data_IF_300904565433
#
_entry.id   IF_300904565433
#
_cell.length_a   1.000
_cell.length_b   1.000
_cell.length_c   1.000
_cell.angle_alpha   90.00
_cell.angle_beta   90.00
_cell.angle_gamma   90.00
#
_symmetry.space_group_name_H-M   'P 1'
#
loop_
_entity.id
_entity.type
_entity.pdbx_description
1 polymer ?
#
# COMPACT_ATOMS: atom_id res chain seq x y z
N UNK A 1 -2.26 -3.77 -51.76
CA UNK A 1 -1.47 -3.16 -50.35
C UNK A 1 -1.50 -2.02 -50.28
N UNK A 2 -2.78 -1.27 -49.21
CA UNK A 2 -3.21 -0.18 -49.29
C UNK A 2 -3.58 0.20 -47.41
N UNK A 3 -3.00 -0.92 -46.65
CA UNK A 3 -3.44 -0.54 -45.21
C UNK A 3 -2.51 -0.24 -44.02
N UNK A 4 -1.65 -0.11 -44.18
CA UNK A 4 -0.35 0.40 -43.24
C UNK A 4 -0.71 1.83 -43.13
N UNK A 5 -1.24 2.38 -43.54
CA UNK A 5 -1.26 4.16 -43.51
C UNK A 5 -3.08 4.89 -43.08
N UNK A 6 -3.63 4.22 -43.12
CA UNK A 6 -4.61 4.10 -41.92
C UNK A 6 -4.51 3.70 -40.58
N UNK A 7 -3.88 3.33 -40.19
CA UNK A 7 -3.39 2.56 -38.64
C UNK A 7 -2.99 3.85 -37.95
N UNK A 8 -1.52 3.85 -38.69
CA UNK A 8 -0.83 5.04 -38.30
C UNK A 8 -1.10 6.77 -37.86
N UNK A 9 -2.22 6.73 -38.59
CA UNK A 9 -2.97 7.78 -38.59
C UNK A 9 -3.88 7.96 -37.27
N UNK A 10 -4.89 7.28 -37.14
CA UNK A 10 -5.64 6.74 -36.14
C UNK A 10 -5.18 6.30 -34.95
N UNK A 11 -4.08 5.82 -35.04
CA UNK A 11 -2.56 5.72 -33.62
C UNK A 11 -2.16 7.16 -33.60
N UNK A 12 -2.55 8.47 -33.60
CA UNK A 12 -1.79 9.33 -32.89
C UNK A 12 -0.54 9.47 -32.59
N UNK A 13 0.31 9.88 -33.14
CA UNK A 13 1.72 9.59 -32.69
C UNK A 13 2.15 9.21 -31.54
N UNK A 14 3.20 7.94 -31.41
CA UNK A 14 3.27 7.31 -30.10
C UNK A 14 3.60 8.03 -28.95
N UNK A 15 3.77 8.26 -27.90
CA UNK A 15 3.69 9.39 -26.83
C UNK A 15 5.21 10.09 -26.64
N UNK A 16 5.00 11.06 -27.43
CA UNK A 16 6.76 12.06 -27.32
C UNK A 16 7.23 11.43 -26.11
N UNK A 17 8.44 11.38 -26.15
CA UNK A 17 9.54 11.00 -25.18
C UNK A 17 9.07 11.57 -23.85
N UNK A 18 8.86 10.85 -23.15
CA UNK A 18 8.77 11.63 -21.61
C UNK A 18 10.19 12.64 -21.39
N UNK A 19 9.88 13.76 -21.10
CA UNK A 19 11.08 14.74 -20.81
C UNK A 19 12.33 14.18 -19.75
N UNK A 20 12.88 13.92 -19.87
CA UNK A 20 13.84 13.22 -18.89
C UNK A 20 13.79 14.29 -17.21
N UNK A 21 13.37 15.24 -17.65
CA UNK A 21 13.61 16.56 -16.45
C UNK A 21 12.37 16.38 -15.70
N UNK A 22 11.08 15.56 -16.73
CA UNK A 22 9.54 16.12 -16.22
C UNK A 22 9.70 14.20 -14.96
N UNK A 23 10.58 13.35 -15.66
CA UNK A 23 10.61 12.01 -14.78
C UNK A 23 11.62 12.26 -13.54
N UNK A 24 12.75 12.98 -13.57
CA UNK A 24 13.29 13.18 -12.26
C UNK A 24 12.59 14.57 -11.55
N UNK A 25 12.13 15.00 -12.02
CA UNK A 25 10.80 15.74 -10.76
C UNK A 25 9.96 14.80 -10.17
N UNK A 26 9.60 14.11 -10.95
CA UNK A 26 8.41 12.90 -10.28
C UNK A 26 9.12 12.36 -9.44
N UNK A 27 10.21 11.69 -9.78
CA UNK A 27 10.66 10.64 -8.75
C UNK A 27 11.01 11.29 -7.28
N UNK A 28 11.77 12.51 -7.78
CA UNK A 28 12.11 13.31 -6.27
C UNK A 28 10.96 14.04 -5.80
N UNK A 29 9.79 14.07 -5.85
CA UNK A 29 8.72 14.12 -5.28
C UNK A 29 8.21 13.26 -4.99
N UNK A 30 7.88 12.12 -5.57
CA UNK A 30 7.75 10.83 -4.61
C UNK A 30 8.66 10.33 -3.51
N UNK A 31 9.83 10.44 -3.87
CA UNK A 31 10.55 10.31 -2.89
C UNK A 31 10.70 11.08 -1.36
N UNK A 32 10.46 12.17 -1.36
CA UNK A 32 10.08 13.39 -0.51
C UNK A 32 8.59 12.96 -0.26
N UNK A 33 7.94 12.36 -1.08
CA UNK A 33 6.21 11.88 -0.13
C UNK A 33 6.62 10.95 0.61
N UNK A 34 7.59 9.46 0.32
CA UNK A 34 7.91 8.32 0.65
C UNK A 34 8.70 8.90 2.31
N UNK A 35 9.29 9.58 2.35
CA UNK A 35 9.89 10.25 3.47
C UNK A 35 9.58 10.65 4.35
N UNK A 36 8.23 11.47 4.15
CA UNK A 36 7.04 11.64 4.81
C UNK A 36 6.11 10.73 5.67
N UNK A 37 5.86 10.04 4.47
CA UNK A 37 4.95 8.79 5.14
C UNK A 37 5.86 8.02 6.28
N UNK A 38 7.03 7.87 6.11
CA UNK A 38 8.04 7.36 6.80
C UNK A 38 8.55 7.85 8.26
N UNK A 39 8.45 9.03 8.13
CA UNK A 39 8.78 9.91 9.28
C UNK A 39 7.32 9.88 10.41
N UNK A 40 6.07 9.34 9.82
CA UNK A 40 4.98 9.53 10.28
C UNK A 40 4.57 8.58 10.72
N UNK A 41 4.78 7.51 10.35
CA UNK A 41 3.51 5.88 9.90
C UNK A 41 4.62 4.82 10.19
N UNK A 42 6.46 5.25 9.60
CA UNK A 42 7.11 4.53 9.79
C UNK A 42 7.34 3.19 10.59
N UNK A 43 7.35 3.51 11.96
CA UNK A 43 7.03 3.03 12.98
C UNK A 43 6.05 1.76 13.08
N UNK A 44 4.57 2.59 13.05
CA UNK A 44 3.24 1.26 12.96
C UNK A 44 3.95 0.51 11.69
N UNK A 45 3.67 0.27 10.78
CA UNK A 45 4.30 -0.09 9.28
C UNK A 45 5.15 -0.97 9.60
N UNK A 46 6.16 -1.01 10.63
CA UNK A 46 7.36 -1.62 10.76
C UNK A 46 6.75 -2.81 11.91
N UNK A 47 5.87 -2.54 12.83
CA UNK A 47 4.95 -3.42 13.70
C UNK A 47 4.06 -4.08 13.49
N UNK A 48 3.44 -3.43 11.51
CA UNK A 48 2.13 -4.39 11.31
C UNK A 48 3.10 -5.58 10.32
N UNK A 49 4.38 -4.79 9.78
CA UNK A 49 5.21 -6.01 9.19
C UNK A 49 5.73 -7.52 9.92
N UNK A 50 5.95 -7.09 11.28
CA UNK A 50 6.65 -7.74 12.11
C UNK A 50 5.05 -8.46 12.28
N UNK A 51 4.22 -8.36 13.12
CA UNK A 51 3.16 -8.86 13.44
C UNK A 51 2.45 -9.76 12.14
N UNK A 52 2.72 -9.50 10.68
CA UNK A 52 1.96 -10.28 9.58
C UNK A 52 2.96 -11.21 8.97
N UNK A 53 4.27 -10.94 9.20
CA UNK A 53 5.15 -12.19 8.59
C UNK A 53 5.25 -13.21 9.57
N UNK A 54 4.79 -13.99 11.38
CA UNK A 54 5.03 -14.33 11.84
C UNK A 54 3.46 -14.98 11.64
N UNK A 55 3.33 -15.57 10.96
CA UNK A 55 2.11 -16.63 10.30
C UNK A 55 2.18 -17.62 11.35
N UNK A 56 2.95 -18.03 11.82
CA UNK A 56 2.68 -19.00 12.89
C UNK A 56 2.53 -18.45 14.10
N UNK A 57 2.76 -17.47 14.35
CA UNK A 57 2.58 -16.48 15.74
C UNK A 57 0.89 -15.89 15.87
N UNK A 58 0.83 -15.46 15.09
CA UNK A 58 -0.81 -15.07 14.80
C UNK A 58 -1.91 -15.99 15.56
N UNK A 59 -1.81 -17.18 15.05
CA UNK A 59 -2.62 -18.07 15.77
C UNK A 59 -2.58 -18.98 17.21
N UNK A 60 -1.16 -18.37 17.74
CA UNK A 60 -0.58 -18.49 19.05
C UNK A 60 -0.75 -17.81 20.02
N UNK A 61 -0.98 -16.92 20.31
CA UNK A 61 -1.08 -15.28 20.91
C UNK A 61 -2.63 -14.57 20.67
N UNK A 62 -3.24 -14.91 21.41
CA UNK A 62 -4.85 -14.07 21.47
C UNK A 62 -4.26 -12.19 21.32
N UNK A 63 -3.11 -11.91 22.16
CA UNK A 63 -3.03 -10.55 21.92
C UNK A 63 -2.31 -10.18 20.34
N UNK A 64 -1.55 -10.69 19.34
CA UNK A 64 -1.13 -10.73 18.61
C UNK A 64 -2.42 -9.81 17.61
N UNK A 65 -3.59 -10.84 17.31
CA UNK A 65 -4.94 -9.74 16.40
C UNK A 65 -5.43 -8.33 17.15
N UNK A 66 -4.54 -7.77 18.02
CA UNK A 66 -5.62 -6.63 19.01
C UNK A 66 -4.16 -5.85 18.94
N UNK A 67 -3.01 -6.10 18.74
CA UNK A 67 -1.88 -5.74 18.56
C UNK A 67 -1.98 -5.08 17.13
N UNK A 68 -2.05 -6.01 16.02
CA UNK A 68 -2.47 -5.92 14.69
C UNK A 68 -3.38 -4.59 14.48
N UNK A 69 -4.91 -4.95 15.36
CA UNK A 69 -6.05 -4.27 15.04
C UNK A 69 -5.58 -2.83 15.61
N UNK A 70 -4.69 -2.63 16.81
CA UNK A 70 -4.67 -1.17 17.23
C UNK A 70 -3.80 -0.49 16.13
N UNK A 71 -2.60 -1.08 15.90
CA UNK A 71 -1.79 -0.26 14.45
C UNK A 71 -2.62 -0.11 13.58
N UNK A 72 -3.72 -1.05 13.07
CA UNK A 72 -4.07 -0.46 11.91
C UNK A 72 -5.00 0.67 11.95
N UNK A 73 -5.57 0.46 13.29
CA UNK A 73 -6.77 1.50 13.27
C UNK A 73 -6.01 2.88 13.57
N UNK A 74 -4.92 2.84 13.99
CA UNK A 74 -3.88 4.02 14.38
C UNK A 74 -3.61 4.54 13.10
N UNK A 75 -3.10 3.59 12.09
CA UNK A 75 -2.71 4.37 10.81
C UNK A 75 -3.92 4.84 9.98
N UNK A 76 -5.19 4.20 10.35
CA UNK A 76 -6.37 4.57 9.40
C UNK A 76 -6.98 6.09 9.92
N UNK A 77 -7.28 5.86 11.57
CA UNK A 77 -7.42 7.33 11.44
C UNK A 77 -6.27 8.44 11.41
N UNK A 78 -5.42 8.29 11.70
CA UNK A 78 -4.42 9.47 11.92
C UNK A 78 -3.76 10.11 9.90
N UNK A 79 -3.80 8.79 9.22
CA UNK A 79 -3.62 8.93 7.97
C UNK A 79 -4.10 10.06 7.35
N UNK A 80 -4.90 9.99 6.93
CA UNK A 80 -6.28 11.13 6.36
C UNK A 80 -5.93 12.18 6.60
N UNK A 81 -6.07 12.78 8.25
CA UNK A 81 -5.65 13.61 8.66
C UNK A 81 -3.90 14.49 8.32
N UNK A 82 -3.43 13.74 7.50
CA UNK A 82 -2.26 14.07 7.78
C UNK A 82 -1.61 14.29 6.26
N UNK A 83 -3.08 13.93 5.45
CA UNK A 83 -2.87 14.24 3.88
C UNK A 83 -2.10 13.27 3.15
N UNK A 84 -2.66 11.76 3.86
CA UNK A 84 -2.13 10.52 3.48
C UNK A 84 -3.51 9.46 3.27
N UNK A 85 -4.15 10.28 2.47
CA UNK A 85 -5.76 9.43 1.99
C UNK A 85 -5.29 7.69 1.22
N UNK A 86 -4.46 7.69 0.92
CA UNK A 86 -5.03 6.50 0.36
C UNK A 86 -4.12 5.55 1.58
N UNK A 87 -3.42 5.75 2.28
CA UNK A 87 -2.31 4.56 3.32
C UNK A 87 -3.70 4.36 4.31
N UNK A 88 -4.57 5.99 4.70
CA UNK A 88 -5.63 5.39 5.39
C UNK A 88 -7.11 4.83 4.63
N UNK A 89 -7.03 4.47 3.24
CA UNK A 89 -8.05 3.54 2.13
C UNK A 89 -7.72 1.99 2.65
N UNK A 90 -6.09 1.78 2.62
CA UNK A 90 -5.64 0.69 2.61
C UNK A 90 -5.61 0.37 3.91
N UNK A 91 -5.22 0.87 5.18
CA UNK A 91 -5.50 0.91 6.48
C UNK A 91 -7.33 0.34 6.80
N UNK A 92 -8.04 1.22 6.48
CA UNK A 92 -9.57 0.79 6.88
C UNK A 92 -10.00 -0.44 5.80
N UNK A 93 -9.46 -0.89 4.44
CA UNK A 93 -9.72 -2.03 3.89
C UNK A 93 -9.31 -3.28 4.94
N UNK A 94 -7.79 -3.34 5.43
CA UNK A 94 -7.46 -3.81 6.57
C UNK A 94 -8.03 -4.17 8.04
N UNK A 95 -8.77 -3.26 8.18
CA UNK A 95 -9.53 -3.12 9.72
C UNK A 95 -10.35 -4.12 9.16
N UNK A 96 -11.47 -4.09 7.94
CA UNK A 96 -12.36 -4.31 8.00
C UNK A 96 -12.57 -5.87 7.48
N UNK A 97 -11.21 -5.92 7.37
CA UNK A 97 -10.78 -8.06 7.42
C UNK A 97 -10.33 -8.40 8.67
N UNK A 98 -9.61 -7.72 9.60
CA UNK A 98 -9.97 -8.19 10.99
C UNK A 98 -10.92 -7.91 11.91
N UNK A 99 -11.98 -7.42 11.69
CA UNK A 99 -13.46 -7.30 11.94
C UNK A 99 -14.62 -8.10 12.01
N UNK A 100 -13.92 -8.87 10.51
CA UNK A 100 -15.01 -9.81 10.29
C UNK A 100 -14.28 -11.07 10.60
N UNK A 101 -13.07 -11.47 10.39
CA UNK A 101 -12.19 -12.89 10.41
C UNK A 101 -11.16 -12.88 11.09
N UNK A 102 -10.96 -13.73 12.45
CA UNK A 102 -9.72 -14.06 13.09
C UNK A 102 -8.85 -14.99 11.88
N UNK A 103 -7.55 -14.25 11.49
CA UNK A 103 -6.64 -14.63 10.30
C UNK A 103 -6.19 -16.04 10.82
N UNK A 104 -7.29 -17.36 10.67
CA UNK A 104 -6.99 -18.50 10.89
C UNK A 104 -6.55 -19.75 10.11
N UNK A 105 -6.71 -19.34 8.61
CA UNK A 105 -5.93 -20.03 7.43
C UNK A 105 -5.11 -19.25 6.62
N UNK A 106 -4.02 -20.25 6.05
CA UNK A 106 -3.34 -20.45 5.36
C UNK A 106 -3.26 -18.66 4.58
N UNK A 107 -4.40 -18.89 3.54
CA UNK A 107 -4.89 -17.44 2.73
C UNK A 107 -5.18 -15.56 3.32
N UNK A 108 -6.11 -16.25 4.83
CA UNK A 108 -6.28 -14.90 4.80
C UNK A 108 -4.63 -14.95 5.66
N UNK A 109 -3.78 -15.35 5.99
CA UNK A 109 -3.10 -14.87 6.67
C UNK A 109 -1.75 -14.10 5.27
N UNK A 110 -2.28 -14.76 4.17
CA UNK A 110 -1.45 -14.30 2.97
C UNK A 110 -1.92 -13.03 2.72
N UNK A 111 -3.22 -12.87 2.39
CA UNK A 111 -3.68 -11.67 2.15
C UNK A 111 -3.71 -10.59 3.16
N UNK A 112 -4.06 -10.69 4.82
CA UNK A 112 -3.05 -9.99 5.54
C UNK A 112 -1.39 -9.14 5.25
N UNK A 113 -0.65 -10.14 5.32
CA UNK A 113 0.76 -9.60 4.24
C UNK A 113 0.94 -8.97 3.43
N UNK A 114 -0.28 -9.33 2.48
CA UNK A 114 -0.32 -8.31 1.02
C UNK A 114 -0.85 -7.03 1.67
N UNK A 115 -1.52 -7.27 2.35
CA UNK A 115 -2.64 -5.81 2.90
C UNK A 115 -1.11 -4.97 3.04
N UNK A 116 -0.91 -5.30 4.35
CA UNK A 116 0.52 -4.69 5.30
C UNK A 116 1.67 -4.45 4.16
N UNK A 117 2.19 -4.95 3.07
CA UNK A 117 3.18 -4.76 2.32
C UNK A 117 3.07 -3.73 1.45
N UNK A 118 1.46 -3.76 1.04
CA UNK A 118 0.74 -2.59 0.18
C UNK A 118 0.91 -1.46 1.12
N UNK A 119 0.37 -1.17 2.26
CA UNK A 119 0.78 0.18 3.10
C UNK A 119 2.39 0.48 2.96
N UNK A 120 3.15 -0.37 3.17
CA UNK A 120 4.67 0.11 3.29
C UNK A 120 5.11 0.30 2.14
N UNK A 121 4.30 0.32 0.86
CA UNK A 121 4.57 0.40 -0.72
C UNK A 121 4.50 1.74 -1.24
N UNK A 122 3.36 2.43 -0.45
CA UNK A 122 2.90 3.68 -0.43
C UNK A 122 3.69 4.49 0.31
#
# INVERSE_FOLDING_TARGET
>A
MAETSKLREKVGDLPAQLDPAIVERVEAEVAAFNSEVEAEFGDEIAHLQELASDGSGVMSDPERPRALYRYVHRVWGDAPSRGHPLLGRTAESLCLLLENDEPSDDMQIAILEHHVAAMASI
#
